data_IF_778956814223
#
_entry.id   IF_778956814223
#
_cell.length_a   1.000
_cell.length_b   1.000
_cell.length_c   1.000
_cell.angle_alpha   90.00
_cell.angle_beta   90.00
_cell.angle_gamma   90.00
#
_symmetry.space_group_name_H-M   'P 1'
#
loop_
_entity.id
_entity.type
_entity.pdbx_description
1 polymer ?
#
# COMPACT_ATOMS: atom_id res chain seq x y z
N UNK A 1 26.33 23.27 55.72
CA UNK A 1 26.27 21.88 55.49
C UNK A 1 25.66 21.57 54.06
N UNK A 2 25.92 21.86 53.36
CA UNK A 2 24.93 21.40 52.13
C UNK A 2 25.82 20.05 51.49
N UNK A 3 24.49 19.49 51.58
CA UNK A 3 25.26 17.68 51.31
C UNK A 3 25.72 17.53 50.13
N UNK A 4 27.21 17.51 49.72
CA UNK A 4 27.77 16.89 48.43
C UNK A 4 27.07 15.41 47.50
N UNK A 5 26.49 15.21 48.24
CA UNK A 5 26.34 13.07 47.53
C UNK A 5 24.69 13.58 46.81
N UNK A 6 24.38 14.72 46.98
CA UNK A 6 22.77 14.55 46.32
C UNK A 6 23.24 14.92 44.96
N UNK A 7 24.07 15.14 44.12
CA UNK A 7 25.12 15.57 42.71
C UNK A 7 25.12 14.58 42.13
N UNK A 8 25.65 13.14 43.22
CA UNK A 8 25.97 11.97 42.27
C UNK A 8 25.03 10.81 42.45
N UNK A 9 24.09 11.18 43.14
CA UNK A 9 22.42 9.95 42.88
C UNK A 9 22.15 10.01 41.74
N UNK A 10 21.86 11.53 41.12
CA UNK A 10 21.24 12.07 39.65
C UNK A 10 21.98 11.56 38.47
N UNK A 11 23.29 11.24 38.22
CA UNK A 11 23.64 10.45 37.00
C UNK A 11 23.40 8.97 37.66
N UNK A 12 24.08 8.53 38.34
CA UNK A 12 23.77 7.07 38.81
C UNK A 12 22.20 6.50 38.26
N UNK A 13 21.00 7.54 38.76
CA UNK A 13 20.04 7.15 38.72
C UNK A 13 19.36 7.20 37.19
N UNK A 14 20.46 8.17 36.16
CA UNK A 14 20.26 8.52 34.92
C UNK A 14 20.60 7.57 34.30
N UNK A 15 21.72 6.64 34.49
CA UNK A 15 22.55 5.52 33.96
C UNK A 15 21.67 4.34 34.03
N UNK A 16 21.65 4.44 35.57
CA UNK A 16 20.22 2.90 35.20
C UNK A 16 19.19 2.93 34.68
N UNK A 17 18.21 4.26 34.39
CA UNK A 17 17.45 4.06 33.89
C UNK A 17 17.47 4.21 32.46
N UNK A 18 18.61 4.38 31.62
CA UNK A 18 19.22 3.99 30.25
C UNK A 18 19.45 2.58 30.14
N UNK A 19 20.28 2.39 31.03
CA UNK A 19 20.78 0.55 31.03
C UNK A 19 19.05 -0.35 30.87
N UNK A 20 18.05 0.60 31.64
CA UNK A 20 17.23 -0.61 31.36
C UNK A 20 15.65 -0.31 30.78
N UNK A 21 16.63 0.87 29.61
CA UNK A 21 15.59 1.06 28.57
C UNK A 21 16.59 -0.22 27.69
N UNK A 22 17.71 -0.16 27.31
CA UNK A 22 18.38 -1.30 26.30
C UNK A 22 17.80 -2.72 26.89
N UNK A 23 18.13 -3.06 28.15
CA UNK A 23 17.64 -4.16 28.01
C UNK A 23 16.30 -4.42 28.11
N UNK A 24 15.54 -3.89 27.82
CA UNK A 24 14.18 -3.94 27.40
C UNK A 24 13.89 -4.07 25.84
N UNK A 25 15.04 -3.20 25.08
CA UNK A 25 15.21 -3.13 23.73
C UNK A 25 15.46 -4.36 23.29
N UNK A 26 16.59 -4.68 23.97
CA UNK A 26 17.26 -6.27 23.59
C UNK A 26 16.12 -7.56 23.69
N UNK A 27 14.82 -7.66 25.12
CA UNK A 27 14.33 -8.67 25.17
C UNK A 27 13.24 -8.23 23.93
N UNK A 28 12.60 -7.38 23.63
CA UNK A 28 11.58 -7.45 22.67
C UNK A 28 12.21 -7.66 20.89
N UNK A 29 13.55 -7.54 21.21
CA UNK A 29 14.33 -8.10 19.97
C UNK A 29 14.54 -9.58 20.22
N UNK A 30 14.82 -10.40 21.19
CA UNK A 30 15.15 -11.84 21.44
C UNK A 30 12.89 -11.91 21.35
N UNK A 31 12.19 -11.75 21.47
CA UNK A 31 10.79 -11.96 21.49
C UNK A 31 10.24 -12.06 19.77
N UNK A 32 10.46 -11.15 19.17
CA UNK A 32 10.30 -10.78 17.52
C UNK A 32 10.77 -12.07 16.86
N UNK A 33 12.36 -12.39 17.15
CA UNK A 33 13.23 -13.34 16.67
C UNK A 33 12.88 -14.16 16.58
N UNK A 34 12.18 -15.14 17.75
CA UNK A 34 12.09 -16.34 18.76
C UNK A 34 10.38 -16.60 17.78
N UNK A 35 9.54 -15.63 17.60
CA UNK A 35 8.14 -15.18 16.90
C UNK A 35 8.53 -15.86 15.56
N UNK A 36 9.56 -15.36 15.05
CA UNK A 36 9.65 -15.85 13.54
C UNK A 36 10.39 -17.42 13.23
N UNK A 37 11.05 -18.13 14.35
CA UNK A 37 11.44 -19.05 14.07
C UNK A 37 12.64 -19.30 13.15
N UNK A 38 13.28 -20.36 12.63
CA UNK A 38 14.30 -20.11 11.30
C UNK A 38 14.28 -20.21 9.86
N UNK A 39 13.56 -18.79 10.06
CA UNK A 39 12.89 -18.31 8.50
C UNK A 39 14.52 -17.33 7.50
N UNK A 40 15.54 -18.08 7.31
CA UNK A 40 16.65 -18.14 6.52
C UNK A 40 16.54 -16.85 5.27
N UNK A 41 15.56 -15.58 6.14
CA UNK A 41 15.99 -14.51 5.08
C UNK A 41 17.34 -13.19 5.28
N UNK A 42 18.04 -12.71 4.50
CA UNK A 42 18.91 -12.34 4.73
C UNK A 42 19.00 -10.80 5.48
N UNK A 43 17.59 -10.79 5.32
CA UNK A 43 17.19 -9.20 6.53
C UNK A 43 17.17 -9.99 7.72
N UNK A 44 16.84 -10.91 8.39
CA UNK A 44 16.88 -11.32 9.53
C UNK A 44 17.77 -12.21 10.14
N UNK A 45 18.67 -12.36 9.02
CA UNK A 45 20.12 -12.46 10.01
C UNK A 45 21.11 -11.11 10.41
N UNK A 46 20.71 -10.11 9.48
CA UNK A 46 21.24 -8.78 9.88
C UNK A 46 20.61 -8.19 10.96
N UNK A 47 19.36 -8.17 11.60
CA UNK A 47 18.80 -8.07 12.75
C UNK A 47 19.21 -8.71 13.72
N UNK A 48 19.95 -10.53 13.58
CA UNK A 48 20.39 -10.73 14.55
C UNK A 48 21.84 -10.63 14.91
N UNK A 49 22.47 -10.20 14.00
CA UNK A 49 24.12 -9.42 14.07
C UNK A 49 24.00 -8.01 14.76
N UNK A 50 22.42 -7.10 14.06
CA UNK A 50 22.52 -5.82 14.98
C UNK A 50 22.24 -5.95 16.07
N UNK A 51 21.61 -7.03 16.89
CA UNK A 51 21.14 -7.36 18.44
C UNK A 51 22.85 -7.77 19.14
N UNK A 52 23.25 -8.62 18.57
CA UNK A 52 24.62 -8.79 18.85
C UNK A 52 25.42 -7.83 19.27
N UNK A 53 25.73 -7.17 18.11
CA UNK A 53 26.55 -6.07 18.05
C UNK A 53 26.14 -4.98 19.53
N UNK A 54 24.97 -4.79 19.93
CA UNK A 54 24.14 -4.17 20.64
C UNK A 54 24.23 -4.63 22.02
N UNK A 55 24.01 -5.90 22.14
CA UNK A 55 24.31 -6.38 23.44
C UNK A 55 26.06 -6.60 23.93
N UNK A 56 27.07 -6.48 22.99
CA UNK A 56 28.34 -6.40 22.99
C UNK A 56 28.73 -5.34 23.56
N UNK A 57 28.35 -4.16 22.85
CA UNK A 57 28.45 -2.48 23.17
C UNK A 57 28.02 -2.71 24.58
N UNK A 58 27.21 -3.39 25.04
CA UNK A 58 26.58 -2.56 26.23
C UNK A 58 27.90 -3.36 27.70
N UNK A 59 28.09 -4.42 26.92
CA UNK A 59 29.04 -5.42 28.20
C UNK A 59 30.12 -5.05 28.45
N UNK A 60 31.18 -4.50 27.11
CA UNK A 60 32.55 -3.51 27.04
C UNK A 60 32.47 -2.88 28.67
N UNK A 61 33.39 -3.16 29.28
CA UNK A 61 33.89 -2.10 30.52
C UNK A 61 33.82 -0.60 30.17
N UNK A 62 33.72 -0.03 30.69
CA UNK A 62 33.72 1.43 30.85
C UNK A 62 35.11 1.92 30.43
N UNK A 63 35.84 2.21 29.15
CA UNK A 63 36.96 2.74 29.21
C UNK A 63 37.55 2.69 29.87
N UNK A 64 38.84 2.22 30.95
CA UNK A 64 39.91 2.56 31.78
C UNK A 64 40.44 3.97 31.22
N UNK A 65 40.94 5.09 31.98
CA UNK A 65 41.37 6.32 31.01
C UNK A 65 43.12 5.75 31.17
N UNK A 66 43.21 4.78 30.59
CA UNK A 66 44.46 4.37 29.69
C UNK A 66 45.19 4.71 28.63
N UNK A 67 45.72 6.13 29.06
CA UNK A 67 46.01 6.50 26.96
C UNK A 67 46.67 5.92 26.09
N UNK A 68 46.70 4.60 25.84
CA UNK A 68 48.28 3.66 25.36
C UNK A 68 47.59 2.49 24.67
N UNK A 69 46.56 2.26 24.38
CA UNK A 69 45.73 1.31 23.24
C UNK A 69 44.91 1.60 22.38
N UNK A 70 45.48 1.67 21.08
CA UNK A 70 45.06 2.42 19.61
C UNK A 70 44.35 0.96 18.83
N UNK A 71 42.98 1.02 19.38
CA UNK A 71 42.38 -0.32 18.65
C UNK A 71 41.01 -0.83 19.04
N UNK A 72 40.41 -0.80 19.98
CA UNK A 72 39.03 -0.93 20.74
C UNK A 72 38.02 -0.54 20.78
N UNK A 73 37.63 0.50 19.13
CA UNK A 73 36.25 1.55 19.17
C UNK A 73 35.35 0.59 19.52
N UNK A 74 35.12 0.14 20.09
CA UNK A 74 33.61 -0.29 20.87
C UNK A 74 32.70 0.45 20.32
N UNK A 75 31.70 -0.14 19.44
CA UNK A 75 30.65 0.33 19.04
C UNK A 75 29.39 1.85 19.83
N UNK A 76 29.38 2.84 20.37
CA UNK A 76 28.64 3.13 21.08
C UNK A 76 27.45 2.69 20.58
N UNK A 77 26.48 2.54 22.36
CA UNK A 77 25.58 1.17 22.24
C UNK A 77 24.25 2.00 21.81
N UNK A 78 24.20 3.63 21.92
CA UNK A 78 23.12 4.29 20.78
C UNK A 78 23.24 4.30 19.10
N UNK A 79 24.52 4.25 18.79
CA UNK A 79 24.34 4.05 17.25
C UNK A 79 24.14 2.69 17.21
N UNK A 80 24.69 1.63 17.89
CA UNK A 80 24.10 0.07 17.82
C UNK A 80 22.43 0.06 17.73
N UNK A 81 21.91 0.45 18.57
CA UNK A 81 20.38 0.90 18.84
C UNK A 81 19.84 1.15 18.08
N UNK A 82 20.41 2.35 17.29
CA UNK A 82 19.72 2.28 15.96
C UNK A 82 19.95 2.10 14.73
N UNK A 83 21.19 1.61 14.67
CA UNK A 83 21.34 0.48 13.52
C UNK A 83 20.66 -0.63 13.71
N UNK A 84 19.60 -0.98 14.95
CA UNK A 84 19.18 -2.27 14.98
C UNK A 84 18.06 -1.58 14.81
N UNK A 85 17.33 -0.87 15.45
CA UNK A 85 15.69 0.01 14.41
C UNK A 85 15.86 -0.13 13.10
N UNK A 86 16.96 0.16 12.37
CA UNK A 86 17.16 0.34 10.66
C UNK A 86 16.87 -1.16 10.46
N UNK A 87 17.88 -2.12 11.04
CA UNK A 87 17.83 -3.74 10.72
C UNK A 87 16.17 -4.28 10.79
N UNK A 88 15.22 -3.42 12.07
CA UNK A 88 13.96 -4.17 12.31
C UNK A 88 13.36 -3.86 11.13
N UNK A 89 13.77 -2.71 10.49
CA UNK A 89 12.62 -2.03 9.50
C UNK A 89 12.75 -2.92 8.17
N UNK A 90 14.34 -3.17 8.21
CA UNK A 90 14.61 -4.21 6.66
C UNK A 90 13.82 -5.11 6.82
N UNK A 91 13.91 -5.57 8.04
CA UNK A 91 13.68 -7.44 8.18
C UNK A 91 11.96 -7.22 7.48
N UNK A 92 11.57 -6.02 7.81
CA UNK A 92 9.53 -6.62 7.44
C UNK A 92 8.42 -6.81 8.08
N UNK A 93 8.22 -7.37 6.89
CA UNK A 93 6.86 -8.23 7.64
C UNK A 93 5.58 -7.24 8.13
N UNK A 94 4.32 -7.55 9.11
CA UNK A 94 3.99 -7.22 9.90
C UNK A 94 4.70 -6.80 11.31
N UNK A 95 5.45 -7.03 12.05
CA UNK A 95 5.55 -6.91 12.82
C UNK A 95 7.07 -5.94 13.58
N UNK A 96 7.85 -6.06 12.32
CA UNK A 96 9.27 -5.49 12.22
C UNK A 96 9.15 -3.58 12.41
N UNK A 97 8.09 -3.02 11.46
CA UNK A 97 8.24 -1.60 11.80
C UNK A 97 7.40 -1.84 13.68
N UNK A 98 7.04 -2.19 14.19
CA UNK A 98 6.36 -2.52 15.80
C UNK A 98 7.75 -2.66 16.42
N UNK A 99 8.36 -3.59 16.18
CA UNK A 99 10.32 -3.65 17.00
C UNK A 99 10.71 -2.12 16.89
N UNK A 100 10.56 -1.58 15.30
CA UNK A 100 11.81 -0.44 15.23
C UNK A 100 10.41 0.30 16.11
N UNK A 101 9.42 0.19 16.14
CA UNK A 101 8.86 1.63 16.94
C UNK A 101 9.35 2.03 18.42
N UNK A 102 9.18 0.32 19.00
CA UNK A 102 9.89 -0.25 20.73
C UNK A 102 10.89 0.50 20.38
N UNK A 103 11.77 0.05 19.91
CA UNK A 103 13.20 0.73 19.73
C UNK A 103 13.82 2.08 19.73
N UNK A 104 12.90 2.69 18.90
CA UNK A 104 12.90 4.07 18.66
C UNK A 104 12.37 5.16 19.69
N UNK A 105 11.07 4.71 20.61
CA UNK A 105 10.84 4.79 21.61
C UNK A 105 11.77 4.86 22.73
N UNK A 106 12.47 3.88 22.84
CA UNK A 106 13.35 3.94 23.84
C UNK A 106 14.89 4.98 23.48
N UNK A 107 15.30 4.86 22.20
CA UNK A 107 16.19 5.81 21.64
C UNK A 107 15.50 7.10 21.98
N UNK A 108 14.56 7.59 21.39
CA UNK A 108 13.96 9.29 21.76
C UNK A 108 14.14 9.98 23.34
N UNK A 109 13.86 8.50 24.10
CA UNK A 109 14.33 8.69 25.94
C UNK A 109 15.37 8.95 26.21
N UNK A 110 16.40 7.79 25.29
CA UNK A 110 17.97 8.14 25.81
C UNK A 110 18.81 9.42 25.43
N UNK A 111 18.04 9.63 24.07
CA UNK A 111 19.10 11.14 23.11
C UNK A 111 17.57 12.12 22.62
N UNK A 112 17.18 12.81 23.31
CA UNK A 112 16.42 13.53 22.76
C UNK A 112 16.19 14.45 21.61
N UNK A 113 17.36 14.61 21.12
CA UNK A 113 18.38 15.79 20.03
C UNK A 113 18.73 14.84 19.10
N UNK A 114 18.55 13.11 18.89
CA UNK A 114 19.15 12.16 17.85
C UNK A 114 18.25 12.93 16.57
N UNK A 115 18.55 13.21 15.72
CA UNK A 115 18.23 12.84 14.25
C UNK A 115 17.84 12.12 14.03
N UNK A 116 18.62 10.67 14.19
CA UNK A 116 18.71 9.57 13.77
C UNK A 116 17.26 8.60 14.62
N UNK A 117 17.43 8.89 15.69
CA UNK A 117 16.27 8.52 16.12
C UNK A 117 14.77 8.88 15.93
N UNK A 118 14.64 10.56 15.28
CA UNK A 118 12.90 10.80 15.26
C UNK A 118 13.19 10.17 13.85
N UNK A 119 14.05 10.13 12.89
CA UNK A 119 13.90 9.87 11.28
C UNK A 119 13.39 8.39 11.60
N UNK A 120 14.23 7.72 12.30
CA UNK A 120 13.46 5.99 12.20
C UNK A 120 12.40 5.97 12.78
N UNK A 121 12.06 6.36 13.80
CA UNK A 121 10.55 6.53 14.67
C UNK A 121 9.16 7.01 13.35
N UNK A 122 9.78 8.26 12.75
CA UNK A 122 9.19 8.89 11.69
C UNK A 122 8.67 7.51 10.77
N UNK A 123 10.10 6.48 10.28
CA UNK A 123 9.91 5.62 9.37
C UNK A 123 9.23 4.46 10.05
N UNK A 124 8.88 4.19 11.75
CA UNK A 124 8.46 3.02 12.05
C UNK A 124 7.25 3.42 12.35
N UNK A 125 6.24 4.34 12.44
CA UNK A 125 5.19 4.85 12.43
C UNK A 125 4.30 5.38 11.17
N UNK A 126 5.33 5.66 10.34
CA UNK A 126 4.83 5.40 8.43
C UNK A 126 4.31 4.23 8.18
N UNK A 127 5.50 3.46 8.41
CA UNK A 127 5.36 1.87 7.96
C UNK A 127 4.08 1.09 8.61
N UNK A 128 3.73 2.07 9.80
CA UNK A 128 2.60 1.40 10.45
C UNK A 128 1.22 2.08 10.36
N UNK A 129 1.11 3.24 9.47
CA UNK A 129 0.03 3.88 9.13
C UNK A 129 -0.25 4.86 10.15
N UNK A 130 0.67 5.37 11.02
CA UNK A 130 0.48 6.19 12.13
C UNK A 130 0.67 7.27 11.83
N UNK A 131 -0.10 7.71 10.21
CA UNK A 131 0.45 9.33 9.48
C UNK A 131 0.59 10.24 10.23
N UNK A 132 -0.10 10.71 11.51
CA UNK A 132 -0.27 12.07 12.27
C UNK A 132 1.29 11.97 13.14
N UNK A 133 1.40 11.37 13.64
CA UNK A 133 2.72 11.00 14.33
C UNK A 133 3.96 10.86 14.20
N UNK A 134 4.01 10.40 12.78
CA UNK A 134 4.93 10.05 11.93
C UNK A 134 5.35 11.30 11.59
N UNK A 135 4.50 12.53 10.85
CA UNK A 135 4.23 13.53 10.29
C UNK A 135 5.47 14.56 11.56
N UNK A 136 4.59 14.56 12.75
CA UNK A 136 5.73 14.99 13.93
C UNK A 136 7.22 14.63 14.39
N UNK A 137 7.43 13.62 14.19
CA UNK A 137 8.62 12.74 14.48
C UNK A 137 9.29 13.10 12.98
N UNK A 138 8.95 13.01 11.54
CA UNK A 138 9.60 14.15 10.43
C UNK A 138 10.22 15.16 11.02
N UNK A 139 9.35 16.47 11.25
CA UNK A 139 8.87 17.92 12.09
C UNK A 139 9.80 17.88 12.57
N UNK A 140 10.07 17.07 13.64
CA UNK A 140 11.44 17.16 14.88
C UNK A 140 12.64 16.94 14.18
N UNK A 141 12.34 16.31 13.21
CA UNK A 141 13.62 15.54 12.61
C UNK A 141 14.32 16.36 11.88
N UNK A 142 13.66 17.44 11.28
CA UNK A 142 13.97 18.43 10.20
C UNK A 142 14.13 19.57 11.22
N UNK A 143 13.65 20.05 12.26
CA UNK A 143 13.64 21.04 12.72
C UNK A 143 15.40 20.88 14.12
N UNK A 144 15.59 19.40 13.81
CA UNK A 144 16.87 19.70 14.15
C UNK A 144 17.62 19.45 13.49
N UNK A 145 17.07 19.18 11.77
CA UNK A 145 18.46 19.58 10.81
C UNK A 145 18.76 20.90 10.99
N UNK A 146 18.43 22.02 11.08
CA UNK A 146 18.72 23.04 10.60
C UNK A 146 18.58 23.63 8.80
N UNK A 147 18.84 24.71 8.69
CA UNK A 147 18.99 25.24 8.02
C UNK A 147 20.53 24.43 6.76
N UNK A 148 21.34 23.85 7.39
CA UNK A 148 21.76 23.37 6.15
C UNK A 148 21.85 21.75 6.06
N UNK A 149 22.72 21.64 4.83
CA UNK A 149 22.88 20.33 4.07
C UNK A 149 22.09 18.95 5.16
N UNK A 150 22.01 18.43 5.89
CA UNK A 150 21.55 17.60 6.93
C UNK A 150 20.42 16.50 6.73
N UNK A 151 19.42 17.90 6.57
CA UNK A 151 17.79 17.12 6.17
C UNK A 151 17.38 16.45 4.94
N UNK A 152 17.30 14.86 5.23
CA UNK A 152 17.32 13.75 4.23
C UNK A 152 16.34 14.58 3.01
N UNK A 153 16.49 14.36 2.09
CA UNK A 153 15.56 14.30 1.04
C UNK A 153 14.50 13.43 0.50
N UNK A 154 14.98 12.26 1.75
CA UNK A 154 13.33 10.98 2.09
C UNK A 154 12.67 11.24 2.75
N UNK A 155 13.01 11.98 4.13
CA UNK A 155 12.49 13.08 4.88
C UNK A 155 11.48 13.77 4.51
N UNK A 156 12.05 14.77 3.75
CA UNK A 156 11.09 16.05 3.13
C UNK A 156 10.24 15.70 2.04
N UNK A 157 10.65 14.72 1.47
CA UNK A 157 9.60 14.10 0.55
C UNK A 157 8.35 13.05 0.93
N UNK A 158 8.52 12.25 2.14
CA UNK A 158 7.78 12.16 3.22
C UNK A 158 6.75 12.82 4.31
N UNK A 159 7.33 14.22 4.54
CA UNK A 159 6.70 15.00 4.92
C UNK A 159 5.34 15.83 4.33
N UNK A 160 5.60 15.80 3.04
CA UNK A 160 5.15 16.26 2.20
C UNK A 160 3.70 15.37 1.54
N UNK A 161 3.86 14.43 1.20
CA UNK A 161 3.21 13.62 1.32
C UNK A 161 2.14 13.38 2.28
N UNK A 162 2.27 13.50 3.99
CA UNK A 162 1.34 13.16 4.64
C UNK A 162 1.01 14.19 5.04
N UNK A 163 1.89 15.86 4.97
CA UNK A 163 0.51 17.01 4.96
C UNK A 163 -0.29 17.38 3.42
N UNK A 164 0.26 16.23 2.27
CA UNK A 164 -0.64 16.56 1.21
C UNK A 164 -1.74 15.43 1.83
N UNK A 165 -1.87 14.75 2.19
CA UNK A 165 -2.83 13.41 2.66
C UNK A 165 -4.08 14.29 3.71
N UNK A 166 -3.60 15.05 4.54
CA UNK A 166 -4.02 15.41 5.29
C UNK A 166 -4.72 16.51 4.94
N UNK A 167 -4.23 17.30 3.97
CA UNK A 167 -4.48 18.69 3.10
C UNK A 167 -6.55 18.00 2.17
N UNK A 168 -5.73 16.46 1.63
CA UNK A 168 -7.17 16.50 0.90
C UNK A 168 -8.15 16.41 1.37
N UNK A 169 -8.04 15.26 2.76
CA UNK A 169 -9.22 15.14 3.77
C UNK A 169 -9.49 16.08 4.21
N UNK A 170 -8.75 17.50 4.58
CA UNK A 170 -9.10 18.74 5.38
C UNK A 170 -10.11 19.50 4.48
N UNK A 171 -9.70 19.27 2.88
CA UNK A 171 -10.46 20.26 2.23
C UNK A 171 -12.02 19.00 2.01
N UNK A 172 -11.83 18.05 1.62
CA UNK A 172 -12.71 17.06 1.75
C UNK A 172 -13.93 17.59 2.62
N UNK A 173 -13.78 17.42 3.48
CA UNK A 173 -14.55 17.67 4.52
C UNK A 173 -15.00 19.21 4.45
N UNK A 174 -14.39 20.20 4.34
CA UNK A 174 -14.87 21.72 4.04
C UNK A 174 -15.61 21.94 2.81
N UNK A 175 -15.60 20.94 2.10
CA UNK A 175 -16.75 20.76 1.04
C UNK A 175 -18.59 20.56 1.54
N UNK A 176 -18.25 19.93 2.78
CA UNK A 176 -19.54 19.50 3.27
C UNK A 176 -19.11 19.93 5.26
N UNK A 177 -19.65 21.39 5.49
CA UNK A 177 -19.32 21.26 7.20
C UNK A 177 -20.16 20.73 7.65
N UNK A 178 -21.59 21.20 7.32
CA UNK A 178 -22.69 20.54 8.15
C UNK A 178 -22.32 18.76 9.00
N UNK A 179 -21.78 18.25 8.00
CA UNK A 179 -21.45 16.46 7.98
C UNK A 179 -19.40 16.40 9.12
N UNK A 180 -18.75 17.92 9.22
CA UNK A 180 -17.47 17.71 9.64
C UNK A 180 -17.70 17.17 11.08
N UNK A 181 -18.98 17.22 11.53
CA UNK A 181 -19.40 16.34 12.93
C UNK A 181 -19.62 14.67 12.68
N UNK A 182 -19.53 14.29 11.73
CA UNK A 182 -19.84 12.47 11.23
C UNK A 182 -18.49 12.31 11.20
N UNK A 183 -17.72 12.77 11.19
CA UNK A 183 -16.10 12.38 11.02
C UNK A 183 -14.96 12.90 12.12
N UNK A 184 -15.58 13.16 13.09
CA UNK A 184 -14.91 13.84 14.30
C UNK A 184 -15.06 12.71 15.21
N UNK A 185 -13.38 12.71 15.14
CA UNK A 185 -12.47 11.69 16.30
C UNK A 185 -12.88 11.44 17.11
N UNK A 186 -12.85 10.55 18.34
CA UNK A 186 -12.51 10.35 19.42
C UNK A 186 -12.20 11.13 20.19
N UNK A 187 -12.24 12.62 21.01
CA UNK A 187 -11.93 13.08 22.14
C UNK A 187 -10.67 13.14 22.42
N UNK A 188 -10.09 14.53 21.66
CA UNK A 188 -8.64 14.70 22.14
C UNK A 188 -9.51 15.80 23.49
N UNK A 189 -8.99 14.96 24.54
CA UNK A 189 -9.95 16.37 25.61
C UNK A 189 -8.39 17.07 26.38
N UNK A 190 -8.77 18.36 25.91
CA UNK A 190 -8.14 19.57 26.22
C UNK A 190 -7.28 19.03 28.15
N UNK A 191 -6.13 18.38 28.43
CA UNK A 191 -5.88 18.81 29.49
C UNK A 191 -4.37 19.50 29.29
N UNK A 192 -4.31 20.74 29.80
CA UNK A 192 -3.30 21.63 30.62
C UNK A 192 -2.61 20.97 31.39
N UNK A 193 -1.06 20.06 30.99
CA UNK A 193 -0.35 19.78 31.62
C UNK A 193 0.86 19.42 30.55
N UNK A 194 2.47 19.09 30.97
CA UNK A 194 3.40 18.81 30.06
C UNK A 194 3.91 17.42 30.89
N UNK A 195 2.80 16.36 30.11
CA UNK A 195 3.23 15.39 30.81
C UNK A 195 3.51 14.16 28.98
N UNK A 196 4.28 13.38 29.08
CA UNK A 196 4.23 12.85 27.64
C UNK A 196 3.29 11.82 27.54
N UNK A 197 2.62 11.93 26.47
CA UNK A 197 1.38 11.82 25.98
C UNK A 197 1.05 9.69 26.28
N UNK A 198 0.75 9.11 26.82
CA UNK A 198 -0.04 7.84 27.11
C UNK A 198 -0.97 7.47 26.30
N UNK A 199 -0.70 6.42 25.07
CA UNK A 199 -1.10 6.22 23.60
C UNK A 199 -2.20 6.22 23.84
N UNK A 200 -3.79 7.31 22.96
CA UNK A 200 -4.18 7.53 22.26
C UNK A 200 -4.15 7.36 21.16
N UNK A 201 -4.24 5.64 20.77
CA UNK A 201 -4.00 5.18 19.37
C UNK A 201 -4.40 5.92 18.15
N UNK A 202 -4.09 6.91 17.74
CA UNK A 202 -4.06 7.57 16.53
C UNK A 202 -4.93 6.60 15.37
N UNK A 203 -6.00 7.12 14.84
CA UNK A 203 -6.40 6.16 13.80
C UNK A 203 -5.27 6.36 12.19
N UNK A 204 -5.27 4.90 12.28
CA UNK A 204 -4.40 4.25 11.06
C UNK A 204 -4.68 4.55 9.88
N UNK A 205 -3.70 5.21 8.55
CA UNK A 205 -4.02 5.14 7.12
C UNK A 205 -4.80 4.34 6.98
N UNK A 206 -5.45 3.40 6.94
CA UNK A 206 -6.25 2.15 6.51
C UNK A 206 -7.42 2.82 7.23
N UNK A 207 -7.56 3.18 8.55
CA UNK A 207 -9.08 3.27 9.20
C UNK A 207 -9.67 4.57 8.24
N UNK A 208 -8.76 6.09 8.43
CA UNK A 208 -9.39 7.19 7.65
C UNK A 208 -9.29 6.88 5.99
N UNK A 209 -8.72 5.77 5.62
CA UNK A 209 -9.29 5.72 4.41
C UNK A 209 -10.48 5.58 4.03
N UNK A 210 -10.89 4.10 4.78
CA UNK A 210 -12.25 3.81 4.97
C UNK A 210 -12.71 4.57 5.52
N UNK A 211 -12.79 5.39 6.51
CA UNK A 211 -13.83 6.60 6.76
C UNK A 211 -14.19 7.27 6.15
N UNK A 212 -13.12 8.35 5.13
CA UNK A 212 -12.92 9.02 3.98
C UNK A 212 -13.69 8.38 2.70
N UNK A 213 -13.86 6.95 3.02
CA UNK A 213 -13.82 6.15 1.68
C UNK A 213 -16.05 6.10 1.64
N UNK A 214 -16.10 5.86 3.25
CA UNK A 214 -17.68 5.78 3.46
C UNK A 214 -18.44 7.54 3.93
N UNK A 215 -17.81 8.51 3.70
CA UNK A 215 -17.96 9.64 3.48
C UNK A 215 -18.14 9.88 2.42
N UNK A 216 -17.39 9.53 1.19
CA UNK A 216 -17.87 9.94 0.11
C UNK A 216 -18.72 9.17 -0.55
N UNK A 217 -18.69 7.90 0.06
CA UNK A 217 -20.17 6.78 -0.63
C UNK A 217 -21.89 7.77 0.07
N UNK A 218 -21.43 8.19 1.05
CA UNK A 218 -22.92 8.91 1.39
C UNK A 218 -22.82 10.59 0.65
N UNK A 219 -21.74 10.93 0.46
CA UNK A 219 -22.28 12.22 -0.14
C UNK A 219 -22.66 11.68 -1.39
N UNK A 220 -22.14 11.18 -2.27
CA UNK A 220 -22.40 10.41 -3.76
C UNK A 220 -23.98 10.03 -3.19
N UNK A 221 -24.29 9.05 -2.63
CA UNK A 221 -25.51 9.00 -2.69
C UNK A 221 -27.10 9.84 -2.16
N UNK A 222 -26.47 10.80 -1.52
CA UNK A 222 -26.97 11.93 -0.39
C UNK A 222 -27.46 13.30 -1.80
N UNK A 223 -26.53 13.16 -2.98
CA UNK A 223 -26.41 14.69 -3.77
C UNK A 223 -26.23 14.08 -5.22
N UNK A 224 -26.06 12.83 -5.89
CA UNK A 224 -26.16 12.66 -6.90
C UNK A 224 -24.08 12.98 -7.40
N UNK A 225 -23.86 12.10 -8.85
CA UNK A 225 -22.37 12.35 -9.05
C UNK A 225 -22.03 13.48 -9.59
N UNK A 226 -22.78 13.85 -10.38
CA UNK A 226 -23.35 15.28 -11.02
C UNK A 226 -23.09 16.51 -10.48
N UNK A 227 -23.21 16.38 -9.59
CA UNK A 227 -23.38 17.77 -8.48
C UNK A 227 -21.86 18.32 -7.95
N UNK A 228 -21.58 19.73 -7.98
CA UNK A 228 -20.59 20.04 -8.20
C UNK A 228 -19.82 19.88 -7.00
N UNK A 229 -20.27 19.64 -5.75
CA UNK A 229 -19.44 19.59 -4.31
C UNK A 229 -18.82 17.56 -4.41
N UNK A 230 -19.66 17.32 -4.94
CA UNK A 230 -19.40 15.90 -5.32
C UNK A 230 -18.46 15.23 -6.11
N UNK A 231 -18.56 16.14 -7.20
CA UNK A 231 -17.50 16.03 -8.68
C UNK A 231 -15.78 16.51 -7.75
N UNK A 232 -15.68 17.27 -7.21
CA UNK A 232 -15.01 18.09 -6.36
C UNK A 232 -14.07 17.03 -5.22
N UNK A 233 -15.20 16.84 -4.53
CA UNK A 233 -15.05 15.42 -3.56
C UNK A 233 -14.01 14.45 -4.35
N UNK A 234 -14.69 13.91 -5.02
CA UNK A 234 -14.07 12.46 -5.65
C UNK A 234 -12.80 12.89 -6.59
N UNK A 235 -12.65 14.20 -6.83
CA UNK A 235 -11.20 14.46 -6.99
C UNK A 235 -9.96 14.39 -5.90
N UNK A 236 -10.65 15.17 -4.95
CA UNK A 236 -10.20 15.16 -3.76
C UNK A 236 -9.78 13.73 -2.99
N UNK A 237 -10.90 12.78 -3.13
CA UNK A 237 -10.27 11.76 -2.27
C UNK A 237 -9.72 10.87 -3.31
N UNK A 238 -9.43 10.64 -4.97
CA UNK A 238 -8.64 10.42 -5.63
C UNK A 238 -7.53 10.97 -5.65
N UNK A 239 -7.00 11.92 -5.26
CA UNK A 239 -5.66 12.76 -4.99
C UNK A 239 -5.39 12.46 -3.57
N UNK A 240 -6.45 11.94 -3.00
CA UNK A 240 -5.64 11.44 -1.52
C UNK A 240 -5.47 9.67 -1.85
N UNK A 241 -6.12 9.01 -2.57
CA UNK A 241 -6.23 7.78 -2.28
C UNK A 241 -4.62 7.40 -3.51
N UNK A 242 -4.31 7.96 -4.74
CA UNK A 242 -3.23 8.08 -5.00
C UNK A 242 -1.67 8.64 -4.26
N UNK A 243 -2.50 9.13 -3.09
CA UNK A 243 -1.22 9.39 -2.07
C UNK A 243 -0.82 8.43 -0.93
N UNK A 244 -1.89 7.94 -0.71
CA UNK A 244 -2.08 6.34 0.25
C UNK A 244 -1.17 5.59 -0.27
N UNK A 245 -1.66 5.11 -1.83
CA UNK A 245 -0.98 4.25 -2.52
C UNK A 245 0.26 4.43 -2.88
N UNK A 246 0.77 5.60 -3.42
CA UNK A 246 1.88 5.94 -3.71
C UNK A 246 2.91 6.21 -2.47
N UNK A 247 3.23 4.96 -2.00
CA UNK A 247 4.87 4.92 -1.11
C UNK A 247 5.92 4.22 -2.50
N UNK A 248 6.11 5.82 -2.90
CA UNK A 248 6.99 5.69 -4.26
C UNK A 248 6.48 4.94 -5.37
N UNK A 249 6.47 5.35 -6.66
CA UNK A 249 5.93 4.14 -7.57
C UNK A 249 6.64 2.62 -7.51
N UNK A 250 6.09 2.06 -7.18
CA UNK A 250 6.54 0.78 -7.59
C UNK A 250 6.94 0.86 -8.50
N UNK A 251 8.24 1.48 -9.40
CA UNK A 251 8.61 1.25 -10.22
C UNK A 251 8.50 0.12 -10.91
N UNK A 252 7.78 -0.45 -11.89
CA UNK A 252 8.16 -1.67 -12.27
C UNK A 252 9.45 -2.37 -12.70
N UNK A 253 10.12 -3.02 -12.32
CA UNK A 253 11.14 -4.13 -12.13
C UNK A 253 11.58 -3.51 -13.75
N UNK A 254 12.85 -3.39 -13.95
CA UNK A 254 13.22 -2.88 -15.30
C UNK A 254 12.80 -3.50 -16.05
N UNK A 255 12.44 -2.80 -16.99
CA UNK A 255 11.89 -3.91 -18.23
C UNK A 255 10.21 -3.86 -18.49
N UNK A 256 9.80 -4.13 -17.04
CA UNK A 256 8.28 -4.42 -16.99
C UNK A 256 7.26 -3.50 -17.30
N UNK A 257 7.25 -2.39 -18.34
CA UNK A 257 6.66 -1.84 -18.73
C UNK A 257 6.22 -0.13 -18.29
N UNK A 258 5.46 0.51 -18.99
CA UNK A 258 5.42 1.66 -18.51
C UNK A 258 3.72 2.27 -17.72
N UNK A 259 3.68 2.42 -16.39
CA UNK A 259 2.48 2.43 -15.42
C UNK A 259 1.17 3.67 -16.66
N UNK A 260 -0.09 2.99 -16.39
CA UNK A 260 -0.70 3.74 -16.97
C UNK A 260 -2.04 4.06 -16.17
N UNK A 261 -2.64 5.01 -15.53
CA UNK A 261 -3.92 5.44 -14.70
C UNK A 261 -5.16 5.01 -15.49
N UNK A 262 -6.13 4.96 -14.54
CA UNK A 262 -7.96 5.51 -15.35
C UNK A 262 -8.37 5.99 -16.50
N UNK A 263 -7.44 7.14 -16.76
CA UNK A 263 -7.33 8.12 -17.80
C UNK A 263 -6.51 7.99 -18.77
N UNK A 264 -5.37 6.98 -18.71
CA UNK A 264 -5.10 6.12 -20.01
C UNK A 264 -5.58 5.32 -20.62
N UNK A 265 -6.00 3.98 -19.33
CA UNK A 265 -7.20 3.55 -19.61
C UNK A 265 -8.20 3.89 -20.77
N UNK A 266 -9.12 4.86 -20.23
CA UNK A 266 -10.17 5.64 -20.85
C UNK A 266 -9.87 5.62 -22.53
N UNK A 267 -8.88 6.17 -22.03
CA UNK A 267 -8.40 7.00 -23.83
C UNK A 267 -8.16 5.87 -24.41
N UNK A 268 -7.69 4.40 -23.90
CA UNK A 268 -7.05 3.47 -24.66
C UNK A 268 -8.33 2.66 -25.28
N UNK A 269 -9.64 3.05 -24.88
CA UNK A 269 -10.79 2.16 -25.18
C UNK A 269 -11.90 3.37 -25.85
N UNK A 270 -11.19 4.17 -25.57
CA UNK A 270 -12.18 5.65 -26.19
C UNK A 270 -12.63 5.20 -27.96
N UNK A 271 -13.89 5.39 -28.57
CA UNK A 271 -14.12 5.32 -29.26
C UNK A 271 -14.06 3.79 -30.37
N UNK A 272 -13.59 2.59 -29.89
CA UNK A 272 -13.10 1.51 -29.69
C UNK A 272 -13.62 0.51 -29.99
N UNK A 273 -13.99 -0.27 -30.54
CA UNK A 273 -14.74 -1.85 -30.41
C UNK A 273 -13.89 -2.69 -29.73
N UNK A 274 -14.53 -3.05 -28.70
CA UNK A 274 -14.10 -3.75 -27.21
C UNK A 274 -14.34 -5.22 -27.16
N UNK A 275 -13.56 -6.03 -27.29
CA UNK A 275 -13.73 -7.86 -27.03
C UNK A 275 -13.28 -8.22 -25.52
N UNK A 276 -14.44 -8.99 -24.82
CA UNK A 276 -13.78 -9.74 -23.36
C UNK A 276 -13.73 -11.25 -24.25
N UNK A 277 -12.89 -11.81 -24.03
CA UNK A 277 -12.60 -13.47 -24.22
C UNK A 277 -12.67 -14.07 -22.84
N UNK A 278 -13.61 -15.45 -22.50
CA UNK A 278 -13.45 -16.32 -21.24
C UNK A 278 -12.84 -17.59 -22.33
N UNK A 279 -12.35 -18.13 -21.10
CA UNK A 279 -11.28 -19.39 -21.03
C UNK A 279 -12.53 -19.97 -21.14
N UNK A 280 -13.02 -20.56 -22.21
CA UNK A 280 -14.35 -21.62 -21.98
C UNK A 280 -13.35 -22.64 -23.31
N UNK A 281 -13.63 -24.36 -22.95
CA UNK A 281 -13.46 -24.96 -24.30
C UNK A 281 -14.63 -24.75 -25.30
N UNK A 282 -15.58 -24.15 -25.08
CA UNK A 282 -16.58 -23.88 -26.16
C UNK A 282 -16.25 -22.89 -27.04
N UNK A 283 -15.92 -21.82 -26.67
CA UNK A 283 -14.81 -20.79 -27.29
C UNK A 283 -13.89 -21.24 -28.02
N UNK A 284 -12.97 -22.02 -27.45
CA UNK A 284 -11.90 -22.78 -27.59
C UNK A 284 -12.17 -23.48 -28.77
N UNK A 285 -13.42 -24.35 -28.97
CA UNK A 285 -13.91 -25.52 -30.10
C UNK A 285 -14.83 -24.61 -31.03
N UNK A 286 -14.89 -23.36 -30.92
CA UNK A 286 -15.31 -22.39 -31.94
C UNK A 286 -14.38 -22.06 -33.35
N UNK A 287 -14.88 -20.78 -34.17
CA UNK A 287 -13.82 -20.54 -35.08
C UNK A 287 -14.12 -19.05 -35.28
N UNK A 288 -14.40 -18.40 -34.44
CA UNK A 288 -14.64 -17.12 -33.98
C UNK A 288 -13.23 -16.28 -33.97
N UNK A 289 -12.07 -17.01 -34.01
CA UNK A 289 -10.80 -16.96 -33.37
C UNK A 289 -10.51 -15.26 -34.46
N UNK A 290 -10.59 -15.49 -35.57
CA UNK A 290 -10.82 -14.07 -37.04
C UNK A 290 -11.66 -13.00 -36.81
N UNK A 291 -13.12 -13.31 -35.99
CA UNK A 291 -13.91 -12.18 -35.54
C UNK A 291 -12.96 -12.05 -34.14
N UNK A 292 -12.31 -12.15 -33.13
CA UNK A 292 -11.97 -11.86 -32.27
C UNK A 292 -11.01 -10.93 -32.45
N UNK A 293 -9.71 -11.20 -33.12
CA UNK A 293 -8.78 -10.61 -33.77
C UNK A 293 -9.23 -9.12 -34.27
N UNK A 294 -9.95 -8.83 -35.29
CA UNK A 294 -10.64 -8.02 -36.03
C UNK A 294 -11.04 -7.02 -34.65
N UNK A 295 -11.42 -6.87 -33.27
CA UNK A 295 -11.71 -6.00 -32.37
C UNK A 295 -10.15 -5.19 -32.58
N UNK A 296 -10.75 -3.72 -32.33
CA UNK A 296 -9.88 -2.77 -32.03
C UNK A 296 -8.54 -2.90 -29.87
N UNK A 297 -10.08 -3.55 -29.38
CA UNK A 297 -8.96 -4.39 -28.51
C UNK A 297 -9.68 -5.34 -28.31
N UNK A 298 -8.50 -6.14 -27.82
CA UNK A 298 -8.79 -8.06 -27.53
C UNK A 298 -8.32 -7.92 -26.02
N UNK A 299 -9.46 -8.24 -24.86
CA UNK A 299 -9.05 -8.40 -23.71
C UNK A 299 -9.57 -10.25 -22.88
N UNK A 300 -8.24 -9.88 -22.13
CA UNK A 300 -8.66 -11.48 -21.51
C UNK A 300 -8.29 -12.01 -19.99
N UNK A 301 -8.77 -12.51 -19.51
CA UNK A 301 -9.10 -12.61 -17.70
C UNK A 301 -7.94 -14.11 -17.56
N UNK A 302 -6.99 -13.68 -16.31
CA UNK A 302 -6.72 -14.73 -15.05
C UNK A 302 -5.63 -15.67 -16.35
N UNK A 303 -5.83 -16.89 -15.90
CA UNK A 303 -4.90 -18.42 -17.24
C UNK A 303 -5.71 -18.43 -18.31
N UNK A 304 -5.43 -17.99 -19.39
CA UNK A 304 -6.01 -18.65 -20.56
C UNK A 304 -5.09 -19.27 -21.61
N UNK A 305 -5.19 -20.10 -22.68
CA UNK A 305 -5.01 -20.77 -23.98
C UNK A 305 -5.38 -20.05 -25.16
N UNK A 306 -4.62 -19.38 -25.85
CA UNK A 306 -4.65 -19.13 -27.24
C UNK A 306 -4.90 -20.38 -27.86
N UNK A 307 -5.76 -20.26 -29.22
CA UNK A 307 -6.18 -20.91 -30.73
C UNK A 307 -6.79 -20.73 -31.17
N UNK A 308 -6.11 -20.27 -32.13
CA UNK A 308 -6.18 -19.39 -33.22
C UNK A 308 -7.31 -19.38 -34.53
N UNK A 309 -7.88 -20.16 -34.30
CA UNK A 309 -9.19 -21.11 -34.43
C UNK A 309 -10.44 -20.44 -33.74
N UNK A 310 -10.24 -20.78 -32.58
CA UNK A 310 -11.48 -20.32 -31.58
C UNK A 310 -11.24 -19.04 -30.82
N UNK A 311 -9.98 -18.52 -30.21
CA UNK A 311 -9.96 -17.52 -29.67
C UNK A 311 -9.75 -16.50 -30.21
N UNK A 312 -8.88 -16.56 -31.00
CA UNK A 312 -7.88 -15.59 -31.54
C UNK A 312 -6.26 -15.76 -30.95
N UNK A 313 -5.57 -14.42 -31.56
CA UNK A 313 -3.89 -14.53 -30.79
C UNK A 313 -3.90 -13.59 -30.46
N UNK A 314 -4.94 -12.63 -30.55
CA UNK A 314 -4.21 -11.15 -29.75
C UNK A 314 -4.76 -10.81 -28.30
N UNK A 315 -3.72 -10.25 -27.66
CA UNK A 315 -4.02 -9.78 -26.21
C UNK A 315 -3.52 -8.68 -26.13
N UNK A 316 -4.46 -7.31 -26.03
CA UNK A 316 -3.97 -5.99 -26.46
C UNK A 316 -4.22 -5.77 -24.58
N UNK A 317 -5.42 -6.24 -23.49
CA UNK A 317 -5.38 -6.34 -22.40
C UNK A 317 -5.60 -7.69 -21.96
N UNK A 318 -4.33 -7.72 -20.64
CA UNK A 318 -4.96 -8.75 -19.76
C UNK A 318 -5.30 -8.52 -18.10
N UNK A 319 -5.84 -8.89 -18.11
CA UNK A 319 -6.95 -8.73 -16.48
C UNK A 319 -6.18 -9.94 -15.28
N UNK A 320 -5.56 -9.66 -14.50
CA UNK A 320 -5.65 -10.47 -13.51
C UNK A 320 -6.24 -9.81 -12.15
N UNK A 321 -7.11 -10.95 -11.41
CA UNK A 321 -7.34 -10.48 -9.80
C UNK A 321 -6.15 -11.59 -8.61
N UNK A 322 -5.74 -10.99 -7.58
CA UNK A 322 -4.70 -11.77 -6.82
C UNK A 322 -5.70 -12.64 -6.01
N UNK A 323 -5.32 -14.17 -6.00
CA UNK A 323 -6.44 -15.30 -5.45
C UNK A 323 -5.25 -16.23 -4.95
N UNK A 324 -5.86 -16.86 -3.76
CA UNK A 324 -5.49 -17.74 -3.14
C UNK A 324 -4.87 -17.27 -1.57
N UNK A 325 -4.27 -18.47 -1.25
CA UNK A 325 -4.07 -18.44 0.61
C UNK A 325 -3.15 -17.24 1.10
N UNK A 326 -2.56 -16.76 0.05
CA UNK A 326 -1.52 -16.17 -0.58
C UNK A 326 -1.22 -15.39 -1.37
N UNK A 327 -1.95 -13.79 -2.26
CA UNK A 327 -2.06 -13.20 -3.08
C UNK A 327 -1.02 -13.08 -3.99
N UNK A 328 0.40 -13.25 -3.43
CA UNK A 328 1.92 -13.07 -4.16
C UNK A 328 2.21 -13.81 -4.29
N UNK A 329 1.89 -16.04 -4.00
CA UNK A 329 2.55 -17.02 -4.71
C UNK A 329 1.35 -17.27 -5.88
N UNK A 330 2.50 -18.16 -6.89
CA UNK A 330 1.82 -18.23 -8.26
C UNK A 330 2.92 -17.69 -9.02
N UNK A 331 2.58 -18.26 -10.61
CA UNK A 331 3.76 -18.01 -11.28
C UNK A 331 3.77 -17.07 -11.81
N UNK A 332 4.50 -16.41 -12.50
CA UNK A 332 5.15 -15.12 -13.24
C UNK A 332 4.14 -15.01 -14.15
N UNK A 333 3.51 -13.77 -14.63
CA UNK A 333 2.78 -13.38 -15.52
C UNK A 333 3.44 -13.02 -16.99
N UNK A 334 3.85 -14.55 -17.95
CA UNK A 334 5.11 -14.34 -18.80
C UNK A 334 3.87 -13.97 -20.33
N UNK A 335 2.81 -13.59 -20.25
CA UNK A 335 1.60 -14.37 -21.55
C UNK A 335 1.97 -12.61 -21.46
N UNK A 336 2.05 -12.49 -23.16
CA UNK A 336 2.07 -11.38 -23.65
C UNK A 336 0.89 -10.45 -23.72
N UNK A 337 0.59 -9.45 -23.31
CA UNK A 337 -0.45 -8.00 -22.99
C UNK A 337 0.33 -7.07 -23.51
N UNK A 338 -0.15 -5.78 -24.40
CA UNK A 338 0.32 -4.82 -24.39
C UNK A 338 -0.53 -3.82 -23.13
N UNK A 339 -1.55 -4.00 -22.22
CA UNK A 339 -1.52 -3.60 -20.98
C UNK A 339 -2.19 -4.61 -20.18
N UNK A 340 -1.29 -5.13 -18.86
CA UNK A 340 -1.70 -5.45 -17.70
C UNK A 340 -2.23 -5.11 -17.08
N UNK A 341 -3.66 -5.53 -16.15
CA UNK A 341 -4.83 -4.82 -15.20
C UNK A 341 -4.39 -5.93 -13.89
N UNK A 342 -3.69 -5.45 -12.72
CA UNK A 342 -3.74 -6.25 -11.63
C UNK A 342 -4.90 -5.60 -10.76
N UNK A 343 -5.64 -6.59 -10.19
CA UNK A 343 -6.63 -6.32 -9.30
C UNK A 343 -6.20 -6.98 -8.05
N UNK A 344 -6.66 -6.21 -6.72
CA UNK A 344 -6.46 -6.98 -5.51
C UNK A 344 -6.00 -5.91 -4.17
N UNK A 345 -6.44 -6.21 -3.66
CA UNK A 345 -6.07 -5.69 -2.12
C UNK A 345 -5.54 -6.74 -0.77
N UNK A 346 -4.59 -6.36 -0.41
CA UNK A 346 -4.53 -4.89 0.13
C UNK A 346 -3.40 -4.63 -0.66
N UNK A 347 -3.40 -3.26 -0.34
CA UNK A 347 -2.19 -2.39 -1.69
C UNK A 347 -0.49 -2.95 -1.24
N UNK A 348 -0.34 -3.14 0.02
CA UNK A 348 0.99 -3.77 0.14
C UNK A 348 1.23 -5.38 -0.23
N UNK A 349 0.24 -6.15 -0.31
CA UNK A 349 0.07 -7.43 -0.87
C UNK A 349 0.56 -7.84 -2.68
N UNK A 350 -0.40 -6.22 -3.01
CA UNK A 350 -0.49 -6.15 -4.82
C UNK A 350 0.64 -5.62 -4.96
N UNK A 351 1.59 -4.80 -4.14
CA UNK A 351 3.23 -3.61 -4.72
C UNK A 351 3.47 -5.37 -4.93
N UNK A 352 3.61 -6.77 -3.74
CA UNK A 352 4.40 -7.55 -3.72
C UNK A 352 4.27 -8.48 -4.78
N UNK A 353 3.20 -8.80 -4.85
CA UNK A 353 2.59 -10.05 -6.67
C UNK A 353 3.05 -9.21 -7.64
N UNK A 354 2.59 -7.74 -7.93
CA UNK A 354 3.45 -6.94 -8.87
C UNK A 354 4.54 -7.09 -9.06
N UNK A 355 5.33 -6.95 -7.88
CA UNK A 355 6.94 -6.94 -8.26
C UNK A 355 7.46 -8.23 -8.44
N UNK A 356 6.81 -9.32 -8.14
CA UNK A 356 7.39 -10.80 -7.78
C UNK A 356 6.91 -11.48 -9.13
N UNK A 357 5.73 -11.07 -9.48
CA UNK A 357 5.27 -11.84 -10.53
C UNK A 357 5.10 -11.10 -12.61
N UNK A 358 5.35 -9.92 -11.82
CA UNK A 358 5.51 -9.27 -13.69
C UNK A 358 6.95 -9.97 -14.42
N UNK A 359 6.74 -10.23 -15.77
CA UNK A 359 7.89 -11.16 -16.41
C UNK A 359 8.25 -9.57 -17.07
N UNK A 360 9.48 -8.80 -17.73
CA UNK A 360 9.72 -8.48 -17.94
C UNK A 360 9.68 -8.30 -19.69
N UNK A 361 9.19 -7.15 -20.75
CA UNK A 361 8.34 -7.86 -21.88
C UNK A 361 7.63 -8.66 -22.08
N UNK A 362 6.99 -9.02 -21.08
CA UNK A 362 5.79 -9.68 -21.43
C UNK A 362 4.37 -8.43 -21.41
N UNK A 363 4.51 -7.14 -20.80
CA UNK A 363 3.77 -6.47 -21.15
C UNK A 363 4.41 -4.83 -21.57
N UNK A 364 3.54 -4.08 -22.27
CA UNK A 364 3.91 -2.93 -22.59
C UNK A 364 4.12 -1.69 -21.67
N UNK A 365 2.57 -2.13 -20.99
CA UNK A 365 1.99 -1.10 -19.90
C UNK A 365 1.26 -2.20 -18.68
N UNK A 366 1.43 -1.13 -17.40
CA UNK A 366 1.09 -1.77 -16.49
C UNK A 366 -0.30 -0.61 -15.58
N UNK A 367 -1.38 -1.65 -15.53
CA UNK A 367 -2.20 -0.73 -14.23
C UNK A 367 -1.76 -0.03 -12.91
N UNK A 368 -1.81 1.22 -12.98
CA UNK A 368 -1.33 1.66 -11.43
C UNK A 368 -2.47 1.23 -10.75
N UNK A 369 -2.11 1.59 -9.11
CA UNK A 369 -3.04 1.38 -8.17
C UNK A 369 -3.83 2.08 -8.46
N UNK A 370 -4.59 3.25 -9.32
CA UNK A 370 -5.83 3.44 -8.97
C UNK A 370 -6.72 2.77 -10.03
N UNK A 371 -6.26 1.71 -10.78
CA UNK A 371 -7.16 0.70 -11.12
C UNK A 371 -7.10 -0.78 -10.40
N UNK A 372 -6.50 -0.72 -9.44
CA UNK A 372 -6.54 -1.57 -8.80
C UNK A 372 -7.76 -2.56 -7.62
N UNK A 373 -9.16 -1.29 -7.76
CA UNK A 373 -10.08 -2.00 -6.91
C UNK A 373 -11.26 -1.43 -7.34
N UNK A 374 -11.43 -1.23 -8.92
CA UNK A 374 -12.50 -1.01 -9.53
C UNK A 374 -13.97 -0.95 -8.83
N UNK A 375 -13.92 -1.84 -8.39
CA UNK A 375 -15.57 -1.98 -7.78
C UNK A 375 -16.14 -1.43 -6.23
N UNK A 376 -14.82 -1.54 -5.44
CA UNK A 376 -14.76 -1.06 -4.09
C UNK A 376 -13.82 0.34 -4.05
N UNK A 377 -13.47 1.34 -4.76
CA UNK A 377 -13.12 2.49 -4.70
C UNK A 377 -14.23 3.35 -5.36
N UNK A 378 -14.32 4.51 -4.62
CA UNK A 378 -15.76 5.27 -4.57
C UNK A 378 -15.69 5.82 -5.84
N UNK A 379 -13.81 6.48 -5.82
CA UNK A 379 -13.53 7.35 -7.21
C UNK A 379 -14.12 6.46 -8.57
N UNK A 380 -14.16 5.14 -8.14
CA UNK A 380 -14.55 4.73 -9.61
C UNK A 380 -16.10 4.46 -9.41
N UNK A 381 -16.52 2.95 -9.20
CA UNK A 381 -17.33 2.49 -9.08
C UNK A 381 -18.08 2.31 -7.60
N UNK A 382 -17.35 2.37 -6.94
CA UNK A 382 -17.88 2.48 -5.14
C UNK A 382 -19.00 1.48 -4.65
N UNK A 383 -19.16 0.42 -5.84
CA UNK A 383 -20.37 -1.19 -5.14
C UNK A 383 -20.09 -1.15 -4.05
N UNK A 384 -21.02 -1.26 -2.96
CA UNK A 384 -20.99 -1.97 -1.79
C UNK A 384 -21.88 -3.38 -2.26
N UNK A 385 -21.51 -4.45 -1.51
CA UNK A 385 -22.66 -5.54 -1.59
C UNK A 385 -22.15 -7.04 -2.62
N UNK A 386 -20.82 -6.76 -3.38
CA UNK A 386 -20.05 -7.94 -3.68
C UNK A 386 -19.57 -8.69 -3.01
N UNK A 387 -20.21 -9.39 -1.77
CA UNK A 387 -19.66 -9.70 -1.01
C UNK A 387 -18.79 -11.11 -1.17
N UNK A 388 -17.49 -11.68 -0.78
CA UNK A 388 -16.97 -12.95 -1.07
C UNK A 388 -16.20 -12.32 -2.67
N UNK A 389 -15.63 -11.41 -2.97
CA UNK A 389 -14.54 -10.96 -4.21
C UNK A 389 -15.76 -11.45 -5.69
N UNK A 390 -15.36 -11.15 -6.65
CA UNK A 390 -15.55 -10.93 -7.86
C UNK A 390 -14.77 -11.86 -9.08
N UNK A 391 -15.41 -12.20 -10.05
CA UNK A 391 -14.52 -12.77 -10.84
C UNK A 391 -14.08 -11.97 -11.83
N UNK A 392 -12.42 -12.19 -12.14
CA UNK A 392 -11.80 -11.02 -12.67
C UNK A 392 -12.63 -10.05 -14.04
N UNK A 393 -12.86 -11.42 -14.76
CA UNK A 393 -14.25 -10.84 -15.61
C UNK A 393 -14.85 -9.58 -15.52
N UNK A 394 -16.05 -10.42 -14.24
CA UNK A 394 -16.94 -9.42 -14.05
C UNK A 394 -16.59 -7.66 -13.69
N UNK A 395 -15.15 -7.51 -12.94
CA UNK A 395 -14.73 -6.62 -12.27
C UNK A 395 -14.16 -5.58 -13.73
N UNK A 396 -13.51 -6.72 -14.93
CA UNK A 396 -13.41 -5.87 -16.00
C UNK A 396 -14.26 -5.22 -16.48
N UNK A 397 -15.27 -6.29 -16.60
CA UNK A 397 -16.71 -5.86 -17.25
C UNK A 397 -17.56 -4.45 -16.65
N UNK A 398 -17.43 -4.60 -15.56
CA UNK A 398 -18.40 -3.30 -14.88
C UNK A 398 -17.57 -2.26 -14.72
N UNK A 399 -15.76 -2.19 -14.92
CA UNK A 399 -15.07 -0.89 -15.35
C UNK A 399 -14.85 -0.66 -16.56
N UNK A 400 -15.13 -1.29 -17.64
CA UNK A 400 -15.48 -1.18 -19.05
C UNK A 400 -17.04 -0.24 -19.28
N UNK A 401 -18.17 -0.73 -18.56
CA UNK A 401 -19.23 -0.16 -18.67
C UNK A 401 -18.99 0.95 -17.65
N UNK A 402 -18.26 1.61 -16.66
CA UNK A 402 -18.01 2.36 -16.43
C UNK A 402 -17.66 4.03 -16.63
N UNK A 403 -16.56 3.07 -17.08
CA UNK A 403 -15.64 3.98 -18.25
C UNK A 403 -16.47 4.87 -19.35
N UNK A 404 -17.34 3.96 -19.70
CA UNK A 404 -18.54 4.36 -21.03
C UNK A 404 -17.41 4.82 -22.07
N UNK A 405 -16.50 4.47 -22.46
CA UNK A 405 -16.12 5.21 -23.55
C UNK A 405 -15.80 4.54 -24.82
N UNK A 406 -16.01 3.23 -24.92
CA UNK A 406 -15.97 2.39 -26.12
C UNK A 406 -17.47 3.08 -26.90
N UNK A 407 -17.10 2.35 -28.26
CA UNK A 407 -18.11 2.41 -29.32
C UNK A 407 -18.98 1.46 -29.51
N UNK A 408 -18.26 -0.24 -28.79
CA UNK A 408 -18.91 -1.43 -28.62
C UNK A 408 -18.56 -2.41 -27.73
N UNK A 409 -18.79 -2.80 -27.26
CA UNK A 409 -18.41 -4.23 -25.83
C UNK A 409 -19.37 -5.55 -25.66
N UNK A 410 -18.47 -6.23 -26.31
CA UNK A 410 -18.83 -7.82 -26.73
C UNK A 410 -18.35 -8.67 -25.73
N UNK A 411 -19.06 -9.58 -25.30
CA UNK A 411 -18.55 -10.78 -24.30
C UNK A 411 -18.51 -12.49 -25.03
N UNK A 412 -17.37 -12.83 -25.65
CA UNK A 412 -17.23 -14.18 -25.84
C UNK A 412 -16.93 -15.01 -25.25
N UNK A 413 -18.30 -16.20 -24.64
CA UNK A 413 -17.88 -17.44 -24.18
C UNK A 413 -18.40 -17.27 -22.55
N UNK A 414 -19.38 -16.46 -22.34
CA UNK A 414 -19.66 -15.87 -20.93
C UNK A 414 -21.18 -15.69 -20.64
N UNK A 415 -21.73 -16.62 -21.40
CA UNK A 415 -23.39 -17.73 -21.11
C UNK A 415 -22.80 -19.33 -20.87
N UNK A 416 -21.61 -19.32 -20.67
CA UNK A 416 -21.68 -20.98 -20.42
C UNK A 416 -21.67 -21.30 -18.59
N UNK A 417 -21.61 -22.21 -18.44
CA UNK A 417 -21.81 -22.19 -16.84
C UNK A 417 -20.29 -21.82 -16.37
N UNK A 418 -20.54 -21.44 -15.22
CA UNK A 418 -18.89 -20.78 -14.43
C UNK A 418 -18.09 -19.89 -15.31
N UNK A 419 -18.41 -19.22 -16.23
CA UNK A 419 -17.72 -18.06 -16.89
C UNK A 419 -17.80 -17.15 -15.96
N UNK A 420 -18.83 -16.69 -15.38
CA UNK A 420 -19.28 -15.92 -14.44
C UNK A 420 -20.01 -16.53 -13.26
N UNK A 421 -19.98 -15.99 -12.05
CA UNK A 421 -21.18 -16.39 -10.70
C UNK A 421 -22.29 -16.15 -11.12
N UNK A 422 -23.43 -17.15 -10.93
CA UNK A 422 -25.07 -16.88 -11.12
C UNK A 422 -25.40 -15.02 -11.41
N UNK A 423 -24.75 -14.09 -9.96
CA UNK A 423 -25.36 -12.90 -9.82
C UNK A 423 -24.85 -11.59 -10.95
N UNK A 424 -23.32 -12.40 -10.72
CA UNK A 424 -22.72 -11.16 -11.95
C UNK A 424 -22.93 -11.53 -13.21
N UNK A 425 -23.38 -13.21 -13.64
CA UNK A 425 -24.08 -13.18 -14.94
C UNK A 425 -25.38 -12.67 -15.53
N UNK A 426 -26.14 -12.91 -14.05
CA UNK A 426 -27.89 -12.16 -14.39
C UNK A 426 -27.30 -10.28 -14.24
N UNK A 427 -26.26 -9.80 -13.64
CA UNK A 427 -26.57 -7.93 -13.98
C UNK A 427 -25.67 -8.10 -15.95
N UNK A 428 -24.84 -9.28 -16.02
CA UNK A 428 -24.87 -8.85 -17.54
C UNK A 428 -25.52 -8.95 -18.14
N UNK A 429 -26.68 -10.19 -18.01
CA UNK A 429 -28.09 -10.20 -18.93
C UNK A 429 -29.18 -8.88 -18.86
N UNK A 430 -29.01 -8.47 -18.17
CA UNK A 430 -29.38 -7.33 -17.56
C UNK A 430 -29.32 -6.02 -18.38
N UNK A 431 -28.25 -6.04 -18.64
CA UNK A 431 -28.10 -5.39 -19.76
C UNK A 431 -27.22 -5.57 -21.13
N UNK A 432 -27.62 -6.58 -21.55
CA UNK A 432 -27.62 -7.28 -22.80
C UNK A 432 -28.48 -6.72 -23.87
N UNK A 433 -28.02 -6.00 -25.01
CA UNK A 433 -28.83 -5.21 -26.01
C UNK A 433 -28.77 -6.31 -27.18
N UNK A 434 -27.87 -7.31 -27.50
CA UNK A 434 -28.01 -8.59 -27.58
C UNK A 434 -27.54 -9.69 -27.81
N UNK A 435 -28.21 -10.84 -27.11
CA UNK A 435 -27.82 -12.23 -27.01
C UNK A 435 -27.83 -12.96 -28.17
N UNK A 436 -26.89 -13.55 -29.03
CA UNK A 436 -27.16 -14.28 -29.94
C UNK A 436 -27.40 -15.70 -29.75
N UNK A 437 -28.42 -16.29 -30.31
CA UNK A 437 -29.02 -17.49 -30.44
C UNK A 437 -28.08 -18.75 -30.24
N UNK A 438 -26.38 -19.11 -30.55
CA UNK A 438 -25.79 -19.73 -30.43
C UNK A 438 -25.21 -19.63 -28.66
N UNK A 439 -25.75 -18.62 -28.19
CA UNK A 439 -24.61 -18.69 -26.90
C UNK A 439 -23.17 -18.22 -26.63
N UNK A 440 -22.65 -17.92 -27.33
CA UNK A 440 -21.61 -17.64 -27.73
C UNK A 440 -21.05 -16.03 -27.57
N UNK A 441 -21.93 -15.21 -27.50
CA UNK A 441 -21.86 -13.76 -27.69
C UNK A 441 -23.28 -12.96 -27.20
N UNK A 442 -22.60 -12.34 -25.97
CA UNK A 442 -23.53 -11.08 -25.61
C UNK A 442 -23.00 -9.68 -25.96
N UNK A 443 -23.56 -8.88 -26.51
CA UNK A 443 -23.54 -7.70 -26.53
C UNK A 443 -24.03 -6.43 -25.85
N UNK A 444 -23.13 -5.85 -24.94
CA UNK A 444 -23.80 -4.81 -23.43
C UNK A 444 -24.08 -3.38 -24.16
N UNK A 445 -23.57 -3.11 -25.47
CA UNK A 445 -23.66 -2.03 -26.36
C UNK A 445 -22.72 -1.78 -27.69
#
# INVERSE_FOLDING_TARGET
MTNPLAGLFKPRQKETAGLDLYARTIRACGDFLTARGDQAAPAHARLVRAVGVLAASLAAPAASDTPDSPGASGADPFDALLRTAERALEAGGEDGPALALTITDAATRLRRRSKGAWRLRGLALDALGRDAEALECYERHLALAGDGAGASAEVVRRTATLRRRRECVQAALALFPDAESALREPTTATTTAPTPPAATTAATTAQVADEVAAFVRARVAQYGMAHPRVRRLLGLYGAYRRLVERDAPAVPPPGCGTPIDVSGLRALVAGRTVCLVANTEEVAASALGAEIDGYDVVMRCDAFRLHARGTGERTDVHAVSLRGAAPWEGPAWTQAAGVRLVFGDPAPAWRRAVRQRLAPGAQEHIGDASLRRPLSDPALLGEAGWDGGTTTAFTLVRLLDFLDAGSRLDLFGFASPGALRPREAAWVMDRATRADDSKTRIALR
#
